data_IF_257472103337
#
_entry.id   IF_257472103337
#
_cell.length_a   1.000
_cell.length_b   1.000
_cell.length_c   1.000
_cell.angle_alpha   90.00
_cell.angle_beta   90.00
_cell.angle_gamma   90.00
#
_symmetry.space_group_name_H-M   'P 1'
#
loop_
_entity.id
_entity.type
_entity.pdbx_description
1 polymer ?
#
# COMPACT_ATOMS: atom_id res chain seq x y z
N UNK A 1 4.36 18.59 -3.55
CA UNK A 1 3.54 17.16 -4.02
C UNK A 1 4.98 16.03 -4.13
N UNK A 2 4.20 14.93 -3.83
CA UNK A 2 5.28 14.14 -4.40
C UNK A 2 5.42 14.01 -6.10
N UNK A 3 6.92 14.15 -6.60
CA UNK A 3 6.46 14.32 -7.71
C UNK A 3 6.74 13.05 -8.52
N UNK A 4 6.23 12.81 -10.21
CA UNK A 4 5.62 11.84 -10.26
C UNK A 4 4.59 10.53 -9.90
N UNK A 5 4.00 11.01 -9.09
CA UNK A 5 3.03 10.31 -8.54
C UNK A 5 1.34 10.80 -8.73
N UNK A 6 0.35 10.29 -8.85
CA UNK A 6 -0.66 10.05 -8.51
C UNK A 6 -2.06 9.22 -7.78
N UNK A 7 -2.99 10.17 -6.88
CA UNK A 7 -3.77 9.40 -6.10
C UNK A 7 -4.61 8.20 -7.28
N UNK A 8 -4.51 7.20 -6.80
CA UNK A 8 -5.69 6.12 -7.37
C UNK A 8 -6.80 6.37 -7.58
N UNK A 9 -7.40 6.88 -6.49
CA UNK A 9 -8.69 7.99 -7.06
C UNK A 9 -8.71 8.76 -8.09
N UNK A 10 -7.83 9.56 -8.13
CA UNK A 10 -7.56 10.13 -9.30
C UNK A 10 -7.37 9.53 -10.88
N UNK A 11 -6.45 8.63 -10.40
CA UNK A 11 -6.32 7.40 -11.22
C UNK A 11 -7.48 6.94 -12.62
N UNK A 12 -8.41 6.98 -11.67
CA UNK A 12 -9.73 6.22 -11.82
C UNK A 12 -10.48 6.77 -12.31
N UNK A 13 -10.75 8.12 -11.93
CA UNK A 13 -11.20 9.26 -12.88
C UNK A 13 -10.82 10.00 -13.83
N UNK A 14 -9.57 9.93 -13.77
CA UNK A 14 -8.81 10.72 -14.97
C UNK A 14 -8.86 9.89 -15.93
N UNK A 15 -8.71 8.20 -16.38
CA UNK A 15 -8.38 7.19 -17.10
C UNK A 15 -9.71 6.76 -17.61
N UNK A 16 -10.50 7.27 -18.57
CA UNK A 16 -11.88 6.91 -19.12
C UNK A 16 -11.90 4.97 -19.66
N UNK A 17 -10.26 4.89 -19.60
CA UNK A 17 -10.12 3.30 -20.12
C UNK A 17 -9.75 2.13 -18.89
N UNK A 18 -9.66 2.95 -17.73
CA UNK A 18 -9.69 2.48 -16.10
C UNK A 18 -10.60 1.51 -15.84
N UNK A 19 -10.58 -0.01 -16.30
CA UNK A 19 -11.25 -1.21 -16.08
C UNK A 19 -10.55 -1.63 -14.67
N UNK A 20 -9.59 -1.92 -14.08
CA UNK A 20 -8.72 -2.74 -13.20
C UNK A 20 -7.35 -2.21 -13.33
N UNK A 21 -6.99 -1.95 -11.44
CA UNK A 21 -5.17 -2.29 -12.04
C UNK A 21 -4.56 -2.74 -12.69
N UNK A 22 -4.55 -3.93 -12.56
CA UNK A 22 -4.33 -4.88 -12.91
C UNK A 22 -4.27 -4.73 -14.61
N UNK A 23 -5.05 -4.28 -15.13
CA UNK A 23 -5.29 -3.58 -16.43
C UNK A 23 -4.14 -3.14 -16.94
N UNK A 24 -4.37 -1.55 -16.02
CA UNK A 24 -3.51 -0.59 -16.07
C UNK A 24 -2.23 -1.23 -16.05
N UNK A 25 -1.78 -1.31 -15.30
CA UNK A 25 -0.37 -2.27 -15.11
C UNK A 25 0.02 -2.67 -16.26
N UNK A 26 -0.56 -3.70 -17.37
CA UNK A 26 -0.43 -4.33 -18.64
C UNK A 26 -0.39 -3.62 -19.61
N UNK A 27 -1.30 -2.24 -19.61
CA UNK A 27 -0.94 -0.97 -20.67
C UNK A 27 -0.36 0.34 -20.18
N UNK A 28 0.19 0.56 -19.25
CA UNK A 28 1.32 1.65 -19.07
C UNK A 28 2.60 1.23 -18.91
N UNK A 29 2.78 -0.15 -18.19
CA UNK A 29 4.40 -0.51 -18.71
C UNK A 29 4.93 -1.90 -19.96
N UNK A 30 5.49 -1.45 -19.82
CA UNK A 30 6.06 -2.30 -21.80
C UNK A 30 6.20 -3.77 -21.08
N UNK A 31 5.67 -4.81 -21.94
CA UNK A 31 6.18 -6.32 -21.42
C UNK A 31 7.48 -6.61 -21.42
N UNK A 32 8.06 -7.55 -20.23
CA UNK A 32 9.32 -7.58 -20.14
C UNK A 32 9.65 -7.21 -18.46
N UNK A 33 11.30 -6.56 -18.84
CA UNK A 33 11.58 -6.18 -17.91
C UNK A 33 10.84 -5.23 -16.66
N UNK A 34 10.61 -3.86 -17.48
CA UNK A 34 10.16 -2.73 -16.96
C UNK A 34 9.19 -3.56 -16.08
N UNK A 35 7.92 -4.25 -16.95
CA UNK A 35 6.51 -4.58 -16.30
C UNK A 35 6.96 -5.75 -15.10
N UNK A 36 8.09 -6.34 -14.74
CA UNK A 36 8.07 -6.99 -13.86
C UNK A 36 8.33 -6.46 -12.73
N UNK A 37 9.60 -5.24 -13.15
CA UNK A 37 10.19 -4.07 -12.25
C UNK A 37 8.62 -3.45 -11.01
N UNK A 38 8.10 -2.92 -12.10
CA UNK A 38 6.87 -2.38 -11.49
C UNK A 38 5.91 -3.03 -10.80
N UNK A 39 6.02 -4.14 -11.37
CA UNK A 39 5.18 -5.41 -10.01
C UNK A 39 5.68 -5.37 -8.79
N UNK A 40 7.39 -6.23 -9.04
CA UNK A 40 8.13 -5.71 -7.61
C UNK A 40 8.19 -4.56 -7.20
N UNK A 41 8.23 -3.99 -7.60
CA UNK A 41 8.41 -2.35 -6.67
C UNK A 41 6.91 -1.99 -6.23
N UNK A 42 5.54 -2.61 -6.49
CA UNK A 42 4.43 -2.76 -6.19
C UNK A 42 4.04 -3.66 -4.63
N UNK A 43 4.88 -4.09 -5.07
CA UNK A 43 4.38 -6.02 -3.94
C UNK A 43 5.78 -5.35 -2.75
N UNK A 44 6.89 -5.02 -3.03
CA UNK A 44 7.51 -4.53 -2.15
C UNK A 44 7.04 -3.36 -1.39
N UNK A 45 6.49 -2.20 -2.02
CA UNK A 45 6.23 -0.77 -1.29
C UNK A 45 4.81 -1.26 -0.92
N UNK A 46 4.18 -2.32 -1.49
CA UNK A 46 2.77 -2.65 -0.60
C UNK A 46 2.84 -3.73 0.74
N UNK A 47 3.92 -4.19 0.70
CA UNK A 47 4.13 -4.90 1.69
C UNK A 47 4.79 -4.17 2.95
N UNK A 48 5.73 -3.26 2.66
CA UNK A 48 5.84 -2.14 3.94
C UNK A 48 5.06 -1.60 4.42
N UNK A 49 3.47 -0.56 3.11
CA UNK A 49 3.41 -0.67 3.80
C UNK A 49 1.83 -0.84 4.45
N UNK A 50 1.78 -2.52 4.49
CA UNK A 50 1.13 -3.35 5.25
C UNK A 50 1.35 -3.23 6.44
N UNK A 51 2.61 -3.45 6.60
CA UNK A 51 3.17 -3.66 8.09
C UNK A 51 2.58 -2.40 8.75
N UNK A 52 3.51 -1.10 8.20
CA UNK A 52 3.33 0.17 8.89
C UNK A 52 2.06 0.53 9.13
N UNK A 53 1.05 0.57 8.71
CA UNK A 53 -0.53 0.99 8.67
C UNK A 53 -0.61 -0.21 9.96
N UNK A 54 -0.73 -1.19 9.49
CA UNK A 54 -1.38 -2.26 10.76
C UNK A 54 -0.31 -2.01 12.07
N UNK A 55 0.94 -1.70 12.17
CA UNK A 55 1.52 -1.61 13.29
C UNK A 55 1.26 0.32 14.42
N UNK A 56 0.91 1.19 13.54
CA UNK A 56 0.46 2.50 13.65
C UNK A 56 -0.71 2.79 13.90
N UNK A 57 -1.58 1.70 13.41
CA UNK A 57 -3.29 1.28 13.27
C UNK A 57 -2.89 2.83 12.40
N UNK A 58 -2.75 3.37 11.79
CA UNK A 58 -3.17 4.50 10.48
C UNK A 58 -4.58 4.30 10.08
N UNK A 59 -5.58 5.18 10.40
CA UNK A 59 -6.65 4.94 9.69
C UNK A 59 -6.75 5.98 8.32
N UNK A 60 -7.94 5.82 8.01
CA UNK A 60 -8.24 6.54 6.75
C UNK A 60 -7.68 6.25 5.14
N UNK A 61 -7.73 5.00 5.05
CA UNK A 61 -6.94 4.41 3.98
C UNK A 61 -7.84 4.22 2.82
N UNK A 62 -8.04 5.62 1.99
CA UNK A 62 -9.15 4.96 0.94
C UNK A 62 -7.88 5.47 -0.54
N UNK A 63 -8.27 5.72 -1.54
CA UNK A 63 -7.60 5.62 -2.67
C UNK A 63 -6.94 7.04 -3.27
N UNK A 64 -7.58 8.25 -2.48
CA UNK A 64 -7.28 9.56 -2.35
C UNK A 64 -5.32 9.42 -1.18
N UNK A 65 -5.79 8.70 -0.52
CA UNK A 65 -4.53 8.73 0.31
C UNK A 65 -3.07 7.61 0.10
N UNK A 66 -3.73 6.98 -1.16
CA UNK A 66 -2.76 6.19 -1.87
C UNK A 66 -1.99 6.61 -3.12
N UNK A 67 -1.33 6.67 -3.26
CA UNK A 67 -0.64 7.21 -4.54
C UNK A 67 0.10 6.01 -5.16
N UNK A 68 0.25 5.71 -6.34
CA UNK A 68 0.93 5.55 -7.50
C UNK A 68 1.74 6.06 -8.20
N UNK A 69 3.28 5.77 -8.00
CA UNK A 69 4.08 6.44 -9.08
C UNK A 69 4.33 5.55 -10.28
N UNK A 70 5.05 6.14 -11.22
CA UNK A 70 5.62 5.92 -12.90
C UNK A 70 6.60 4.62 -12.68
N UNK A 71 7.23 4.20 -11.38
CA UNK A 71 7.98 3.03 -11.28
C UNK A 71 7.06 1.63 -10.38
N UNK A 72 5.45 2.02 -10.21
CA UNK A 72 4.80 0.95 -9.43
C UNK A 72 4.62 0.96 -8.06
N UNK A 73 5.37 1.93 -7.40
CA UNK A 73 5.29 1.95 -6.20
C UNK A 73 3.73 2.55 -5.48
N UNK A 74 4.00 2.18 -4.52
CA UNK A 74 2.22 2.41 -3.61
C UNK A 74 3.28 3.36 -2.58
N UNK A 75 2.49 4.71 -2.78
CA UNK A 75 2.84 5.36 -2.08
C UNK A 75 1.68 5.71 -0.62
N UNK A 76 1.40 5.81 0.31
CA UNK A 76 0.35 6.24 1.56
C UNK A 76 1.02 7.99 1.97
N UNK A 77 0.24 8.87 1.95
CA UNK A 77 0.06 10.27 2.49
C UNK A 77 -1.04 10.43 3.36
N UNK A 78 -1.05 11.24 3.61
CA UNK A 78 -1.88 12.26 5.26
C UNK A 78 -2.02 11.18 6.10
N UNK A 79 -0.93 11.25 7.27
CA UNK A 79 -1.08 10.42 8.18
C UNK A 79 -1.83 11.01 9.50
N UNK A 80 -2.35 11.93 9.37
CA UNK A 80 -3.46 12.88 10.14
C UNK A 80 -3.94 11.94 11.06
N UNK A 81 -4.64 10.88 10.89
CA UNK A 81 -4.88 9.68 11.94
C UNK A 81 -4.18 8.52 12.02
N UNK A 82 -3.82 8.49 13.23
CA UNK A 82 -2.60 7.38 13.61
C UNK A 82 -3.19 7.01 15.08
N UNK A 83 -3.07 5.77 15.73
CA UNK A 83 -3.07 5.72 17.18
C UNK A 83 -4.22 5.97 17.50
N UNK A 84 -4.88 6.37 18.02
CA UNK A 84 -6.14 6.96 18.84
C UNK A 84 -6.93 8.31 18.31
N UNK A 85 -6.23 8.67 17.68
CA UNK A 85 -6.96 10.01 16.67
C UNK A 85 -7.68 9.38 15.69
N UNK A 86 -9.03 8.86 15.97
CA UNK A 86 -10.03 8.55 14.90
C UNK A 86 -10.79 10.19 14.65
N UNK A 87 -11.43 10.86 13.99
CA UNK A 87 -12.43 11.43 13.04
C UNK A 87 -14.13 10.93 13.52
N UNK A 88 -14.38 10.93 14.44
CA UNK A 88 -15.88 10.47 14.93
C UNK A 88 -15.39 9.43 15.79
N UNK A 89 -16.16 9.52 17.17
CA UNK A 89 -16.29 8.65 17.95
C UNK A 89 -16.79 6.82 17.49
N UNK A 90 -15.88 6.35 17.32
CA UNK A 90 -16.42 4.79 17.57
C UNK A 90 -17.57 4.22 16.43
N UNK A 91 -17.78 5.01 15.53
CA UNK A 91 -18.38 4.47 14.41
C UNK A 91 -18.38 3.81 13.58
N UNK A 92 -17.56 2.53 13.91
CA UNK A 92 -17.77 1.61 12.97
C UNK A 92 -16.68 1.64 11.70
N UNK A 93 -15.29 2.23 12.11
CA UNK A 93 -14.65 2.39 11.17
C UNK A 93 -13.82 1.24 10.68
N UNK A 94 -13.61 0.66 9.65
CA UNK A 94 -13.45 -0.41 9.19
C UNK A 94 -12.22 -1.29 9.66
N UNK A 95 -12.80 -2.61 10.22
CA UNK A 95 -12.59 -3.33 10.64
C UNK A 95 -11.03 -3.75 10.40
N UNK A 96 -10.11 -3.56 9.17
CA UNK A 96 -9.01 -4.19 8.74
C UNK A 96 -8.07 -2.68 8.89
N UNK A 97 -6.55 -2.60 9.97
CA UNK A 97 -5.66 -1.86 9.67
C UNK A 97 -4.65 -1.89 8.32
N UNK A 98 -5.44 -2.75 7.70
CA UNK A 98 -4.37 -2.73 6.12
C UNK A 98 -5.61 -2.71 5.19
N UNK A 99 -5.26 -2.00 4.02
CA UNK A 99 -6.25 -2.25 2.52
C UNK A 99 -5.84 -3.43 1.67
N UNK A 100 -5.58 -4.43 1.98
CA UNK A 100 -5.79 -5.81 0.57
C UNK A 100 -7.30 -5.67 -0.47
N UNK A 101 -7.05 -5.18 -1.15
CA UNK A 101 -8.26 -4.56 -2.63
C UNK A 101 -7.99 -6.09 -3.17
N UNK A 102 -8.81 -6.40 -3.77
CA UNK A 102 -9.01 -7.78 -4.93
C UNK A 102 -8.32 -6.97 -6.33
N UNK A 103 -8.36 -5.45 -6.29
CA UNK A 103 -7.41 -4.92 -7.50
C UNK A 103 -6.10 -5.24 -7.10
N UNK A 104 -5.49 -5.03 -6.08
CA UNK A 104 -4.14 -5.70 -5.77
C UNK A 104 -3.77 -6.81 -5.69
N UNK A 105 -4.81 -7.64 -5.58
CA UNK A 105 -4.52 -8.91 -5.81
C UNK A 105 -4.09 -9.40 -7.32
N UNK A 106 -5.01 -9.00 -7.88
CA UNK A 106 -4.92 -8.77 -9.56
C UNK A 106 -3.43 -8.91 -10.21
N UNK A 107 -3.06 -7.41 -9.54
CA UNK A 107 -1.10 -6.86 -10.10
C UNK A 107 -0.89 -7.96 -9.60
N UNK A 108 -0.97 -8.65 -8.76
CA UNK A 108 0.06 -9.78 -7.91
C UNK A 108 -0.12 -11.10 -8.88
N UNK A 109 -1.03 -10.99 -10.06
CA UNK A 109 -1.73 -12.41 -10.62
C UNK A 109 -2.59 -13.40 -9.72
N UNK A 110 -2.99 -12.77 -8.39
CA UNK A 110 -3.79 -13.73 -7.54
C UNK A 110 -3.48 -13.94 -6.95
N UNK A 111 -3.97 -15.02 -5.75
CA UNK A 111 -3.96 -15.18 -4.69
C UNK A 111 -2.99 -16.64 -4.68
N UNK A 112 -3.13 -17.44 -5.38
CA UNK A 112 -2.53 -18.34 -5.55
C UNK A 112 -0.67 -17.83 -6.32
N UNK A 113 -0.34 -17.21 -6.84
CA UNK A 113 0.62 -16.64 -7.67
C UNK A 113 2.11 -16.60 -6.55
N UNK A 114 2.98 -16.67 -7.57
CA UNK A 114 4.37 -16.86 -7.35
C UNK A 114 5.08 -15.27 -6.19
N UNK A 115 4.25 -14.69 -7.12
CA UNK A 115 4.32 -12.86 -6.81
C UNK A 115 3.51 -12.62 -5.18
N UNK A 116 2.26 -13.20 -5.33
CA UNK A 116 1.51 -13.01 -4.06
C UNK A 116 2.19 -13.71 -2.41
N UNK A 117 2.67 -15.29 -2.81
CA UNK A 117 3.25 -15.53 -2.34
C UNK A 117 4.39 -14.77 -1.70
N UNK A 118 5.53 -14.01 -2.50
CA UNK A 118 6.70 -12.86 -2.26
C UNK A 118 6.01 -11.52 -1.40
N UNK A 119 4.73 -11.49 -1.60
CA UNK A 119 3.95 -10.61 -1.00
C UNK A 119 3.94 -10.49 0.74
N UNK A 120 3.57 -11.97 0.68
CA UNK A 120 3.05 -12.99 2.48
C UNK A 120 4.53 -12.83 2.62
N UNK A 121 5.47 -13.17 2.16
CA UNK A 121 6.86 -13.41 2.82
C UNK A 121 7.33 -12.20 3.29
N UNK A 122 7.26 -11.21 2.56
CA UNK A 122 7.80 -9.93 2.79
C UNK A 122 7.11 -9.36 4.02
N UNK A 123 5.74 -9.31 4.22
CA UNK A 123 5.01 -8.93 5.10
C UNK A 123 6.14 -9.42 6.73
N UNK A 124 5.96 -10.70 6.18
CA UNK A 124 6.85 -11.51 7.84
C UNK A 124 8.16 -10.90 7.70
N UNK A 125 8.74 -11.12 7.17
CA UNK A 125 10.03 -10.73 6.87
C UNK A 125 10.29 -9.00 7.31
N UNK A 126 9.13 -7.84 7.08
CA UNK A 126 9.49 -6.71 7.37
C UNK A 126 8.69 -6.79 9.07
N UNK A 127 7.77 -7.30 8.96
CA UNK A 127 6.91 -7.72 10.54
C UNK A 127 8.38 -8.26 11.82
N UNK A 128 9.17 -9.34 11.01
CA UNK A 128 10.73 -9.73 11.92
C UNK A 128 10.98 -8.90 12.20
N UNK A 129 11.51 -7.72 11.69
CA UNK A 129 12.67 -6.91 11.28
C UNK A 129 12.47 -5.72 11.90
N UNK A 130 11.37 -5.09 11.56
CA UNK A 130 10.58 -4.34 12.84
C UNK A 130 10.19 -4.62 14.70
N UNK A 131 10.08 -6.00 14.63
CA UNK A 131 10.07 -6.18 15.71
C UNK A 131 11.88 -6.66 16.98
N UNK A 132 12.73 -6.53 15.99
CA UNK A 132 14.38 -6.19 16.46
C UNK A 132 14.47 -4.73 16.90
N UNK A 133 13.64 -3.54 16.29
CA UNK A 133 13.42 -2.44 16.80
C UNK A 133 12.56 -1.87 17.23
N UNK A 134 11.58 -2.70 18.26
CA UNK A 134 10.58 -2.06 18.95
C UNK A 134 11.19 -1.39 19.84
N UNK A 135 11.92 -1.15 20.71
CA UNK A 135 12.25 -0.22 21.85
C UNK A 135 12.45 1.24 20.93
N UNK A 136 13.25 1.47 20.17
CA UNK A 136 13.39 2.35 19.43
C UNK A 136 12.20 3.43 18.67
N UNK A 137 11.12 2.54 17.86
CA UNK A 137 10.06 2.94 17.36
C UNK A 137 9.08 3.09 18.79
N UNK A 138 8.96 2.32 19.48
CA UNK A 138 8.51 3.18 20.74
C UNK A 138 8.64 4.26 21.42
N UNK A 139 9.67 4.42 21.87
CA UNK A 139 10.48 5.58 22.59
C UNK A 139 10.58 6.29 21.04
N UNK A 140 10.35 6.69 20.55
CA UNK A 140 9.81 7.42 19.05
C UNK A 140 8.91 8.29 18.95
N UNK A 141 7.39 6.77 19.52
CA UNK A 141 6.34 7.70 19.75
C UNK A 141 5.36 7.79 21.25
N UNK A 142 6.84 7.45 22.12
CA UNK A 142 6.72 8.60 23.34
C UNK A 142 6.88 9.78 23.69
N UNK A 143 8.02 9.81 22.76
CA UNK A 143 8.42 11.17 22.82
C UNK A 143 7.16 12.08 22.44
N UNK A 144 6.33 11.85 21.05
CA UNK A 144 5.53 12.66 20.60
C UNK A 144 4.21 13.52 21.53
#
# INVERSE_FOLDING_TARGET
AIPDTISLDSLKRNDPTFTSLSQFFTSHFEEGDEFEDAKANFVESLAAYSIVTYLLQVKDRHNGNILLDNRGHLIHIDFGFFFLSSPGKNSGFESAPFKLTRDFCMVMGGPDSATFRTFRELCCRTFLCLRKHCLEITMLVEML
#
